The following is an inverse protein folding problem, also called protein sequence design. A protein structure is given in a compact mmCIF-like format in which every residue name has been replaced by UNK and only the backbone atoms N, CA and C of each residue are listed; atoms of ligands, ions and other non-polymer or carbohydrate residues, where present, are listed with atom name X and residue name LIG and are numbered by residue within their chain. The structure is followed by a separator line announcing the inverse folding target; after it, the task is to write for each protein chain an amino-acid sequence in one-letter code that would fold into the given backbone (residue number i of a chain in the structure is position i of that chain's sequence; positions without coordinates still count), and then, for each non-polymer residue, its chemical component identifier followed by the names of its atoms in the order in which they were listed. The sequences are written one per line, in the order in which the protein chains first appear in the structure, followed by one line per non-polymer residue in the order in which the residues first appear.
data_IF_499194017170
#
_entry.id   IF_499194017170
#
_cell.length_a   1.000
_cell.length_b   1.000
_cell.length_c   1.000
_cell.angle_alpha   90.00
_cell.angle_beta   90.00
_cell.angle_gamma   90.00
#
_symmetry.space_group_name_H-M   'P 1'
#
loop_
_entity.id
_entity.type
_entity.pdbx_description
1 polymer ?
#
# COMPACT_ATOMS: atom_id res chain seq x y z
N UNK A 1 11.93 -7.59 -9.33
CA UNK A 1 11.08 -8.18 -8.27
C UNK A 1 10.22 -6.92 -7.35
N UNK A 2 11.72 -5.95 -7.13
CA UNK A 2 11.27 -4.36 -6.39
C UNK A 2 10.73 -3.98 -7.19
N UNK A 3 10.66 -3.71 -8.38
CA UNK A 3 10.24 -3.11 -9.60
C UNK A 3 8.70 -3.08 -9.52
N UNK A 4 8.42 -4.68 -9.48
CA UNK A 4 7.19 -4.53 -9.31
C UNK A 4 6.13 -4.24 -7.86
N UNK A 5 6.69 -4.22 -7.05
CA UNK A 5 5.75 -3.77 -6.00
C UNK A 5 5.62 -2.14 -6.31
N UNK A 6 6.74 -1.54 -6.69
CA UNK A 6 6.79 -0.01 -6.78
C UNK A 6 6.02 0.17 -8.04
N UNK A 7 5.86 0.04 -9.04
CA UNK A 7 4.96 -0.02 -10.23
C UNK A 7 3.53 -0.32 -9.73
N UNK A 8 3.71 -1.43 -8.72
CA UNK A 8 2.02 -1.32 -8.68
C UNK A 8 1.58 -0.21 -7.79
N UNK A 9 2.39 0.02 -6.77
CA UNK A 9 1.76 1.27 -6.09
C UNK A 9 1.79 2.17 -6.78
N UNK A 10 2.90 2.90 -7.74
CA UNK A 10 2.48 3.99 -8.23
C UNK A 10 1.35 3.89 -9.57
N UNK A 11 0.97 2.31 -10.23
CA UNK A 11 -0.24 2.61 -10.68
C UNK A 11 -1.20 2.57 -9.90
N UNK A 12 -1.60 2.08 -8.63
CA UNK A 12 -2.64 2.76 -8.11
C UNK A 12 -2.44 4.00 -7.35
N UNK A 13 -1.34 5.08 -7.44
CA UNK A 13 -1.39 6.08 -6.99
C UNK A 13 -2.20 7.18 -8.47
N UNK A 14 -1.43 6.58 -9.57
CA UNK A 14 -1.91 7.11 -10.91
C UNK A 14 -3.99 6.62 -11.12
N UNK A 15 -4.08 5.98 -10.73
CA UNK A 15 -5.70 5.76 -10.73
C UNK A 15 -6.39 6.58 -9.63
N UNK A 16 -5.86 6.51 -8.58
CA UNK A 16 -6.55 6.99 -7.57
C UNK A 16 -6.58 8.47 -7.69
N UNK A 17 -5.58 9.36 -7.66
CA UNK A 17 -5.03 10.65 -8.24
C UNK A 17 -5.61 11.11 -9.65
N UNK A 18 -5.80 10.40 -10.45
CA UNK A 18 -7.11 10.75 -11.75
C UNK A 18 -8.46 11.08 -11.26
N UNK A 19 -8.62 10.75 -10.30
CA UNK A 19 -10.43 10.86 -9.21
C UNK A 19 -9.99 12.05 -8.21
N UNK A 20 -9.09 12.49 -7.85
CA UNK A 20 -8.87 13.21 -6.38
C UNK A 20 -7.46 13.92 -6.79
N UNK A 21 -7.04 15.06 -5.90
CA UNK A 21 -6.12 15.86 -6.05
C UNK A 21 -4.93 15.43 -4.91
N UNK A 22 -4.15 15.43 -5.34
CA UNK A 22 -3.16 14.83 -3.97
C UNK A 22 -3.52 15.24 -3.05
N UNK A 23 -3.27 14.68 -1.68
CA UNK A 23 -3.39 14.73 -0.61
C UNK A 23 -5.06 14.96 -0.42
N UNK A 24 -6.55 14.83 -1.18
CA UNK A 24 -7.53 14.88 -0.71
C UNK A 24 -7.69 13.69 -0.46
N UNK A 25 -8.84 13.55 0.73
CA UNK A 25 -8.62 12.03 1.12
C UNK A 25 -10.30 11.47 0.45
N UNK A 26 -9.75 10.44 -0.15
CA UNK A 26 -11.35 9.60 -0.47
C UNK A 26 -11.73 8.59 0.54
N UNK A 27 -12.97 9.64 0.42
CA UNK A 27 -13.98 8.85 1.78
C UNK A 27 -15.03 7.98 1.24
N UNK A 28 -14.78 6.32 1.19
CA UNK A 28 -15.69 5.61 0.70
C UNK A 28 -16.71 4.89 2.06
N UNK A 29 -17.76 5.74 2.03
CA UNK A 29 -18.50 5.61 3.60
C UNK A 29 -20.10 4.60 3.34
N UNK A 30 -19.74 3.76 2.32
CA UNK A 30 -20.42 2.22 2.27
C UNK A 30 -19.48 1.25 2.30
N UNK A 31 -20.11 0.73 3.19
CA UNK A 31 -19.48 -1.41 3.21
C UNK A 31 -19.23 -1.75 1.96
N UNK A 32 -18.63 -2.18 1.30
CA UNK A 32 -18.20 -3.32 -0.09
C UNK A 32 -19.19 -4.61 0.03
N UNK A 33 -19.88 -4.60 -1.29
CA UNK A 33 -20.87 -5.68 -1.75
C UNK A 33 -20.07 -6.96 -2.68
N UNK A 34 -20.75 -7.66 -2.80
CA UNK A 34 -19.90 -8.81 -3.94
C UNK A 34 -19.62 -8.30 -4.88
N UNK A 35 -20.72 -7.22 -5.63
CA UNK A 35 -20.51 -6.71 -7.23
C UNK A 35 -19.23 -5.91 -7.29
N UNK A 36 -18.50 -5.78 -5.51
CA UNK A 36 -17.46 -4.89 -5.67
C UNK A 36 -16.20 -5.36 -6.95
N UNK A 37 -15.53 -4.50 -7.28
CA UNK A 37 -14.42 -5.21 -8.50
C UNK A 37 -13.14 -4.62 -7.95
N UNK A 38 -13.31 -3.61 -7.26
CA UNK A 38 -12.23 -2.29 -7.35
C UNK A 38 -11.24 -3.38 -6.36
N UNK A 39 -11.23 -3.83 -5.67
CA UNK A 39 -10.32 -4.77 -4.46
C UNK A 39 -11.15 -6.04 -4.77
N UNK A 40 -9.63 -7.05 -4.52
CA UNK A 40 -9.73 -8.55 -4.95
C UNK A 40 -10.56 -9.30 -3.49
N UNK A 41 -10.79 -8.50 -2.55
CA UNK A 41 -11.37 -9.08 -1.60
C UNK A 41 -11.11 -7.63 -0.43
N UNK A 42 -12.37 -7.38 -0.42
CA UNK A 42 -12.93 -6.18 0.48
C UNK A 42 -13.26 -6.08 1.08
N UNK A 43 -13.06 -5.95 2.67
CA UNK A 43 -13.87 -5.87 3.97
C UNK A 43 -15.31 -5.51 3.61
N UNK A 44 -16.67 -6.32 4.32
CA UNK A 44 -17.78 -5.68 4.10
C UNK A 44 -18.05 -5.81 5.70
N UNK A 45 -17.18 -5.09 6.44
CA UNK A 45 -17.10 -4.56 7.72
C UNK A 45 -17.14 -3.20 8.08
N UNK A 46 -15.90 -2.83 7.26
CA UNK A 46 -14.95 -1.40 7.43
C UNK A 46 -15.47 -0.83 6.65
N UNK A 47 -15.06 0.33 6.92
CA UNK A 47 -15.12 1.90 5.82
C UNK A 47 -13.59 2.11 5.55
N UNK A 48 -13.78 2.88 4.49
CA UNK A 48 -11.94 2.77 4.35
C UNK A 48 -11.95 4.45 3.84
N UNK A 49 -11.21 5.50 3.94
CA UNK A 49 -10.74 6.77 3.22
C UNK A 49 -9.33 6.38 2.98
N UNK A 50 -8.99 6.82 2.25
CA UNK A 50 -7.31 6.79 1.62
C UNK A 50 -6.92 8.24 0.34
N UNK A 51 -5.31 8.56 0.59
CA UNK A 51 -4.94 9.44 0.25
C UNK A 51 -3.52 9.06 -0.08
N UNK A 52 -3.13 9.86 -1.17
CA UNK A 52 -1.54 9.93 -1.11
C UNK A 52 -1.17 11.34 -1.17
N UNK A 53 -0.07 11.17 -0.27
CA UNK A 53 1.20 12.47 -0.01
C UNK A 53 2.26 12.37 -0.62
N UNK A 54 2.40 13.54 -0.82
CA UNK A 54 4.17 13.68 -1.10
C UNK A 54 4.71 14.80 0.27
N UNK A 55 5.61 14.29 0.85
CA UNK A 55 6.37 14.28 2.19
C UNK A 55 8.00 15.24 1.64
N UNK A 56 8.05 15.43 0.68
CA UNK A 56 9.56 15.92 0.34
C UNK A 56 9.44 17.78 0.78
N UNK A 57 7.96 18.16 0.67
CA UNK A 57 7.64 19.48 1.66
C UNK A 57 7.04 19.72 3.28
N UNK A 58 7.37 18.38 3.90
CA UNK A 58 7.01 18.46 5.13
C UNK A 58 6.07 17.43 5.37
N UNK A 59 5.97 17.18 6.56
CA UNK A 59 5.60 15.95 7.77
C UNK A 59 3.46 15.78 7.52
N UNK A 60 3.38 15.02 7.64
CA UNK A 60 1.81 14.51 7.67
C UNK A 60 1.74 14.80 9.78
N UNK A 61 0.50 15.19 9.35
CA UNK A 61 -0.40 14.83 11.02
C UNK A 61 -1.46 14.29 10.72
N UNK A 62 -1.62 12.97 11.51
CA UNK A 62 -2.87 11.95 11.88
C UNK A 62 -3.31 12.41 13.02
N UNK A 63 -4.09 13.28 12.88
CA UNK A 63 -5.01 13.12 13.90
C UNK A 63 -6.49 12.50 13.96
N UNK A 64 -6.46 11.81 15.40
CA UNK A 64 -7.35 10.34 15.64
C UNK A 64 -8.27 11.00 16.33
N UNK A 65 -9.96 11.13 17.03
CA UNK A 65 -10.51 11.66 17.85
C UNK A 65 -10.58 10.29 18.90
N UNK A 66 -11.01 10.75 20.13
CA UNK A 66 -11.35 9.83 20.96
C UNK A 66 -12.37 8.76 20.56
N UNK A 67 -12.57 7.35 20.41
CA UNK A 67 -12.99 6.27 20.17
C UNK A 67 -14.53 6.70 20.62
N UNK A 68 -15.38 6.02 20.31
CA UNK A 68 -16.90 6.19 21.23
C UNK A 68 -16.85 5.18 21.89
N UNK A 69 -16.41 3.62 21.93
CA UNK A 69 -16.01 2.90 23.33
C UNK A 69 -15.00 2.17 22.93
N UNK A 70 -14.40 1.46 23.90
CA UNK A 70 -13.35 1.06 24.28
C UNK A 70 -12.82 -0.66 22.81
N UNK A 71 -13.46 -0.98 22.35
CA UNK A 71 -13.87 -2.13 21.32
C UNK A 71 -13.61 -1.59 19.70
N UNK A 72 -14.07 -0.29 19.48
CA UNK A 72 -13.68 0.23 18.19
C UNK A 72 -12.94 -0.25 17.38
N UNK A 73 -12.61 -0.85 16.45
CA UNK A 73 -11.60 -1.09 15.64
C UNK A 73 -11.20 0.26 15.11
N UNK A 74 -10.46 0.71 14.88
CA UNK A 74 -9.65 1.60 13.91
C UNK A 74 -8.33 1.44 13.88
N UNK A 75 -7.91 1.41 12.14
CA UNK A 75 -6.45 2.06 11.50
C UNK A 75 -6.43 2.69 10.92
N UNK A 76 -5.17 3.70 11.42
CA UNK A 76 -4.09 4.08 9.94
C UNK A 76 -3.19 3.61 9.74
N UNK A 77 -3.06 2.94 8.26
CA UNK A 77 -2.05 2.55 7.57
C UNK A 77 -1.29 3.15 6.67
N UNK A 78 -0.07 3.23 6.90
CA UNK A 78 0.69 4.21 5.94
C UNK A 78 2.20 3.55 5.54
N UNK A 79 2.02 3.63 3.55
CA UNK A 79 2.51 2.42 3.32
C UNK A 79 3.83 3.67 2.59
N UNK A 80 5.20 3.51 2.35
CA UNK A 80 5.94 3.80 1.72
C UNK A 80 5.77 3.64 -0.19
N UNK A 81 6.61 3.82 -1.37
CA UNK A 81 6.26 3.31 -2.33
C UNK A 81 6.98 2.24 -2.59
N UNK A 82 7.63 1.05 -1.38
CA UNK A 82 7.86 0.09 -1.66
C UNK A 82 6.95 -0.76 -0.32
N UNK A 83 6.20 -0.28 -0.34
CA UNK A 83 4.80 -1.12 0.69
C UNK A 83 5.36 -1.42 2.20
N UNK A 84 6.62 -0.93 2.38
CA UNK A 84 6.97 -0.69 3.44
C UNK A 84 5.52 0.01 4.35
N UNK A 85 5.37 -1.05 5.54
CA UNK A 85 4.02 -0.21 6.37
C UNK A 85 4.26 -0.14 7.99
N UNK A 86 3.70 1.38 8.23
CA UNK A 86 4.01 1.68 9.49
C UNK A 86 2.46 1.59 10.06
N UNK A 87 1.99 1.42 11.16
CA UNK A 87 0.49 1.58 11.68
C UNK A 87 0.50 2.80 12.98
N UNK A 88 -0.40 3.61 12.98
CA UNK A 88 -1.34 4.27 13.78
C UNK A 88 -2.75 3.82 14.28
N UNK A 89 -3.35 2.79 14.96
CA UNK A 89 -4.29 2.14 15.03
C UNK A 89 -4.50 2.19 16.49
N UNK A 90 -5.68 1.23 16.75
CA UNK A 90 -5.55 1.02 18.27
C UNK A 90 -4.61 0.25 19.10
N UNK A 91 -4.10 -0.77 18.36
CA UNK A 91 -3.24 -1.48 19.08
C UNK A 91 -2.10 -0.81 19.68
N UNK A 92 -1.39 0.15 19.14
CA UNK A 92 -0.54 0.99 19.94
C UNK A 92 -1.06 2.15 20.27
N UNK A 93 -2.26 2.88 19.67
CA UNK A 93 -2.68 4.26 20.79
C UNK A 93 -4.08 4.03 21.46
N UNK A 94 -4.70 2.99 21.42
CA UNK A 94 -5.64 2.64 22.29
C UNK A 94 -7.08 3.37 21.30
N UNK A 95 -8.04 4.01 22.35
CA UNK A 95 -8.91 4.96 21.80
C UNK A 95 -9.35 6.19 22.48
N UNK A 96 -8.66 6.70 23.16
CA UNK A 96 -8.46 7.92 24.02
C UNK A 96 -8.30 8.61 22.81
N UNK A 97 -7.85 9.00 21.34
CA UNK A 97 -7.18 9.80 20.40
C UNK A 97 -5.95 10.42 20.81
N UNK A 98 -5.19 10.32 19.65
CA UNK A 98 -4.11 10.66 19.57
C UNK A 98 -3.74 11.57 17.84
N UNK A 99 -2.91 12.46 18.41
CA UNK A 99 -1.73 12.93 17.31
C UNK A 99 -0.67 12.23 16.88
N UNK A 100 -0.22 11.85 15.34
CA UNK A 100 0.75 11.40 15.31
C UNK A 100 1.63 12.27 14.03
N UNK A 101 2.86 12.34 14.26
CA UNK A 101 3.52 12.96 12.97
C UNK A 101 4.06 11.57 12.05
N UNK A 102 4.43 11.86 10.48
CA UNK A 102 4.88 10.83 9.72
C UNK A 102 5.72 11.95 9.06
N UNK A 103 7.03 11.91 9.06
CA UNK A 103 7.86 11.95 8.23
C UNK A 103 8.95 11.05 7.26
N UNK A 104 9.26 11.56 6.31
CA UNK A 104 10.30 11.08 5.37
C UNK A 104 11.54 11.00 5.70
N UNK A 105 12.24 9.33 6.25
CA UNK A 105 13.13 9.87 6.79
C UNK A 105 14.32 8.36 5.67
N UNK A 106 15.50 8.42 4.80
CA UNK A 106 15.57 7.41 3.81
C UNK A 106 16.31 6.63 4.81
N UNK A 107 16.72 6.85 6.19
CA UNK A 107 18.27 6.67 6.91
C UNK A 107 17.62 5.78 7.81
N UNK A 108 16.53 6.02 8.32
CA UNK A 108 15.58 5.44 9.43
C UNK A 108 14.59 4.29 9.02
N UNK A 109 14.81 3.24 9.57
CA UNK A 109 13.58 2.41 9.57
C UNK A 109 12.44 2.46 10.18
N UNK A 110 11.09 2.07 9.72
CA UNK A 110 10.09 2.56 10.41
C UNK A 110 10.11 1.45 11.97
N UNK A 111 9.71 2.16 12.53
CA UNK A 111 9.27 1.62 13.95
C UNK A 111 7.38 1.21 14.18
N UNK A 112 7.44 0.32 14.43
CA UNK A 112 5.65 0.22 14.32
C UNK A 112 5.53 -0.46 16.48
N UNK A 113 5.36 1.15 16.58
CA UNK A 113 5.67 1.11 18.39
C UNK A 113 4.42 2.24 18.51
N UNK A 114 4.13 2.82 19.73
CA UNK A 114 3.27 3.89 19.92
C UNK A 114 3.66 5.19 20.24
N UNK A 115 4.90 5.30 19.37
CA UNK A 115 5.23 6.93 18.88
C UNK A 115 4.34 7.78 18.23
N UNK A 116 4.72 9.13 18.84
CA UNK A 116 3.92 10.55 17.98
C UNK A 116 4.57 10.85 16.90
N UNK A 117 5.73 10.35 16.37
CA UNK A 117 6.58 10.17 15.02
C UNK A 117 7.07 8.61 14.28
N UNK A 118 6.13 8.86 13.49
CA UNK A 118 6.20 7.20 12.61
C UNK A 118 6.72 7.88 11.08
N UNK A 119 8.44 7.18 10.87
CA UNK A 119 9.18 7.14 9.88
C UNK A 119 8.78 6.36 9.03
N UNK A 120 8.64 6.74 7.26
CA UNK A 120 8.95 6.16 6.17
C UNK A 120 9.98 6.38 5.24
N UNK A 121 10.20 5.37 4.90
CA UNK A 121 11.60 5.12 3.67
C UNK A 121 11.27 6.46 2.44
N UNK A 122 10.35 6.52 1.78
CA UNK A 122 10.34 7.19 0.58
C UNK A 122 9.23 8.02 0.91
N UNK A 123 9.16 9.26 0.09
CA UNK A 123 8.44 10.87 0.18
C UNK A 123 7.20 10.56 -0.38
N UNK A 124 7.19 9.62 -0.84
CA UNK A 124 5.55 9.18 -1.52
C UNK A 124 4.87 8.14 0.21
N UNK A 125 3.58 8.67 0.14
CA UNK A 125 2.76 7.99 1.30
C UNK A 125 1.24 7.65 0.98
N UNK A 126 1.31 6.41 0.73
CA UNK A 126 -0.30 6.15 0.72
C UNK A 126 -1.07 5.82 2.03
N UNK A 127 -1.68 6.94 2.37
CA UNK A 127 -2.68 6.75 4.17
C UNK A 127 -3.97 5.96 3.57
N UNK A 128 -4.55 4.84 4.31
CA UNK A 128 -5.50 3.79 4.34
C UNK A 128 -5.94 3.83 5.80
N UNK A 129 -7.49 4.93 5.76
CA UNK A 129 -8.16 5.13 7.47
C UNK A 129 -9.09 3.66 7.33
N UNK A 130 -8.98 3.25 8.18
CA UNK A 130 -10.36 1.94 8.48
C UNK A 130 -11.01 1.71 9.69
N UNK A 131 -12.54 1.89 10.03
CA UNK A 131 -13.36 2.15 10.95
C UNK A 131 -13.90 1.34 10.64
N UNK A 132 -14.20 0.30 11.91
CA UNK A 132 -15.25 -0.75 11.66
C UNK A 132 -16.65 -0.60 11.65
N UNK A 133 -17.49 -1.06 10.97
CA UNK A 133 -18.92 -1.20 11.31
C UNK A 133 -19.15 -2.24 12.01
N UNK A 134 -19.55 -2.49 13.38
CA UNK A 134 -20.28 -3.76 14.25
C UNK A 134 -21.58 -4.04 13.63
N UNK A 135 -22.62 -3.36 13.10
CA UNK A 135 -23.67 -3.69 13.12
C UNK A 135 -24.38 -2.71 11.87
N UNK A 136 -25.46 -2.63 10.92
CA UNK A 136 -26.07 -2.07 9.99
C UNK A 136 -26.88 -0.73 11.02
N UNK A 137 -27.08 -0.68 12.33
CA UNK A 137 -27.44 0.15 13.02
C UNK A 137 -26.23 1.04 14.02
N UNK A 138 -24.77 0.58 13.42
CA UNK A 138 -23.58 1.21 13.61
C UNK A 138 -23.04 2.24 12.43
N UNK A 139 -23.64 2.23 11.18
CA UNK A 139 -23.17 2.58 9.90
C UNK A 139 -22.82 4.08 10.52
N UNK A 140 -23.86 4.99 11.01
CA UNK A 140 -23.66 6.58 10.87
C UNK A 140 -22.70 6.91 12.16
N UNK A 141 -22.56 5.98 13.13
CA UNK A 141 -21.82 6.47 14.00
C UNK A 141 -19.90 6.23 13.28
N UNK A 142 -19.69 4.69 12.88
CA UNK A 142 -18.83 4.58 12.60
C UNK A 142 -18.52 5.53 10.98
N UNK A 143 -19.59 6.27 10.17
CA UNK A 143 -18.98 7.57 9.29
C UNK A 143 -18.45 8.76 10.31
N UNK A 144 -19.53 8.93 10.96
CA UNK A 144 -19.12 10.01 11.95
C UNK A 144 -17.98 10.24 12.40
N UNK A 145 -17.06 8.83 12.92
CA UNK A 145 -15.89 8.55 13.55
C UNK A 145 -14.71 8.81 12.13
N UNK A 146 -15.03 8.10 11.16
CA UNK A 146 -14.18 8.12 9.87
C UNK A 146 -14.07 9.49 9.53
N UNK A 147 -15.22 10.50 9.58
CA UNK A 147 -14.70 11.64 8.71
C UNK A 147 -14.22 12.53 9.50
N UNK A 148 -13.91 12.34 11.32
CA UNK A 148 -13.28 12.93 12.05
C UNK A 148 -11.81 12.53 12.27
N UNK A 149 -11.33 11.68 11.78
CA UNK A 149 -9.83 11.18 11.34
C UNK A 149 -9.29 12.17 10.53
N UNK A 150 -8.58 13.18 10.65
CA UNK A 150 -7.75 14.16 10.23
C UNK A 150 -6.37 13.40 9.55
N UNK A 151 -6.45 13.86 8.59
CA UNK A 151 -4.45 13.98 7.71
C UNK A 151 -4.55 15.04 7.16
N UNK A 152 -3.81 15.44 7.82
CA UNK A 152 -3.27 17.28 7.75
C UNK A 152 -2.10 16.95 6.88
N UNK A 153 -1.69 17.52 5.79
CA UNK A 153 -0.24 17.69 4.85
C UNK A 153 -0.13 19.27 4.41
N UNK A 154 1.37 19.31 4.45
CA UNK A 154 1.70 20.81 3.71
C UNK A 154 0.85 20.94 2.70
N UNK A 155 0.85 21.72 1.81
CA UNK A 155 0.32 22.64 0.76
C UNK A 155 1.04 21.67 -0.53
N UNK A 156 0.78 20.57 -1.23
CA UNK A 156 1.36 20.56 -2.51
C UNK A 156 1.58 21.50 -3.37
N UNK A 157 2.86 20.97 -4.08
CA UNK A 157 3.38 22.16 -4.67
C UNK A 157 2.80 21.95 -6.07
N UNK A 158 2.38 22.86 -6.67
CA UNK A 158 1.52 22.77 -8.02
C UNK A 158 2.47 22.14 -8.95
N UNK A 159 4.02 22.33 -8.82
CA UNK A 159 4.56 21.65 -10.35
C UNK A 159 5.04 20.10 -10.26
N UNK A 160 4.57 19.45 -9.40
CA UNK A 160 4.64 17.87 -8.97
C UNK A 160 2.78 17.12 -8.89
N UNK A 161 1.95 18.34 -9.08
CA UNK A 161 0.72 17.56 -10.29
C UNK A 161 0.43 17.00 -11.26
N UNK A 162 1.55 17.32 -12.41
CA UNK A 162 1.66 16.95 -13.79
C UNK A 162 2.45 15.75 -14.27
N UNK A 163 3.23 14.65 -13.23
CA UNK A 163 3.76 13.67 -13.73
C UNK A 163 2.53 12.90 -14.05
N UNK A 164 2.64 12.63 -15.13
CA UNK A 164 1.35 11.54 -15.85
C UNK A 164 -0.20 11.77 -16.47
N UNK A 165 -0.21 12.28 -17.42
CA UNK A 165 -0.93 11.58 -18.87
C UNK A 165 -0.78 10.39 -19.02
N UNK A 166 -1.25 9.43 -18.54
CA UNK A 166 -1.24 7.95 -19.18
C UNK A 166 -2.08 7.02 -18.37
N UNK A 167 -2.45 6.04 -18.74
CA UNK A 167 -2.59 4.67 -17.68
C UNK A 167 -1.48 3.85 -17.91
N UNK A 168 -1.32 3.54 -17.03
CA UNK A 168 0.24 2.27 -16.87
C UNK A 168 -0.33 1.55 -17.06
N UNK A 169 0.86 0.78 -17.97
CA UNK A 169 0.26 -0.63 -18.24
C UNK A 169 0.27 -1.19 -17.22
N UNK A 170 -0.39 -2.77 -17.50
CA UNK A 170 -0.35 -3.59 -16.56
C UNK A 170 1.12 -4.32 -16.77
N UNK A 171 1.84 -4.67 -15.39
CA UNK A 171 3.20 -4.82 -15.61
C UNK A 171 3.21 -6.63 -16.33
N UNK A 172 2.65 -6.86 -16.00
CA UNK A 172 2.71 -8.70 -16.79
C UNK A 172 2.49 -8.20 -18.59
N UNK A 173 2.36 -7.13 -18.86
CA UNK A 173 2.03 -6.79 -20.60
C UNK A 173 2.84 -6.03 -20.85
N UNK A 174 3.86 -5.37 -20.46
CA UNK A 174 4.78 -4.13 -20.18
C UNK A 174 6.11 -4.56 -20.42
N UNK A 175 6.12 -5.48 -21.29
CA UNK A 175 7.84 -6.47 -21.63
C UNK A 175 8.92 -5.65 -21.41
N UNK A 176 9.48 -4.87 -22.15
CA UNK A 176 10.75 -4.62 -22.23
C UNK A 176 10.40 -2.93 -21.74
N UNK A 177 9.19 -2.37 -21.94
CA UNK A 177 8.71 -1.36 -21.50
C UNK A 177 8.48 -0.87 -20.04
N UNK A 178 8.78 -2.06 -18.62
CA UNK A 178 8.54 -2.25 -17.95
C UNK A 178 9.98 -1.29 -17.05
N UNK A 179 10.73 -1.64 -17.76
CA UNK A 179 12.13 -1.22 -17.08
C UNK A 179 12.27 0.29 -17.24
N UNK A 180 11.86 1.15 -18.69
CA UNK A 180 11.89 2.49 -18.57
C UNK A 180 10.95 2.99 -17.85
N UNK A 181 9.81 1.94 -17.77
CA UNK A 181 8.51 2.88 -16.24
C UNK A 181 9.48 2.75 -14.86
N UNK A 182 9.91 1.58 -14.58
CA UNK A 182 10.46 1.13 -13.22
C UNK A 182 11.45 2.59 -12.97
N UNK A 183 12.60 2.42 -13.69
CA UNK A 183 13.18 3.65 -13.71
C UNK A 183 12.87 5.09 -13.52
N UNK A 184 12.22 5.75 -13.90
CA UNK A 184 10.88 6.81 -13.73
C UNK A 184 10.29 6.41 -12.36
N UNK A 185 9.91 5.74 -11.84
CA UNK A 185 9.37 5.35 -10.33
C UNK A 185 10.45 5.23 -9.32
N UNK A 186 11.42 4.85 -9.42
CA UNK A 186 12.89 4.83 -8.92
C UNK A 186 13.32 6.07 -8.53
N UNK A 187 13.31 7.44 -9.99
CA UNK A 187 13.79 8.53 -9.75
C UNK A 187 13.02 9.42 -8.78
N UNK A 188 11.41 8.99 -8.63
CA UNK A 188 10.66 9.94 -8.00
C UNK A 188 10.85 9.25 -6.70
N UNK A 189 10.61 7.78 -6.59
CA UNK A 189 10.44 7.64 -5.12
C UNK A 189 11.95 6.11 -5.26
N UNK A 190 13.41 7.18 -4.80
CA UNK A 190 14.61 6.29 -4.24
C UNK A 190 14.79 5.27 -3.15
N UNK A 191 14.84 4.01 -3.08
CA UNK A 191 14.85 3.43 -2.01
C UNK A 191 15.67 3.47 -0.74
N UNK A 192 14.59 3.43 0.28
CA UNK A 192 15.63 3.89 1.74
C UNK A 192 16.86 3.65 1.78
N UNK A 193 18.04 3.91 2.50
CA UNK A 193 19.40 2.89 2.75
C UNK A 193 19.35 1.91 3.51
N UNK A 194 18.21 1.56 4.10
CA UNK A 194 18.02 0.23 4.58
C UNK A 194 17.38 -0.62 4.23
N UNK A 195 16.76 -0.34 3.00
CA UNK A 195 16.12 -1.46 1.62
C UNK A 195 17.11 -2.04 1.86
N UNK A 196 17.25 -3.82 0.94
CA UNK A 196 17.72 -4.74 0.58
C UNK A 196 18.35 -4.08 -0.64
N UNK A 197 19.90 -3.87 -0.96
CA UNK A 197 20.15 -2.74 -2.46
C UNK A 197 20.09 -4.49 -3.74
N UNK A 198 19.72 -3.98 -4.57
CA UNK A 198 20.46 -4.44 -5.58
C UNK A 198 21.87 -5.06 -5.96
N UNK A 199 21.78 -6.25 -6.70
CA UNK A 199 23.26 -6.27 -7.35
C UNK A 199 23.50 -5.83 -8.19
N UNK A 200 24.57 -5.04 -8.45
CA UNK A 200 25.26 -4.06 -9.40
C UNK A 200 24.84 -4.64 -10.47
N UNK A 201 24.58 -5.76 -11.31
CA UNK A 201 24.19 -5.97 -12.65
C UNK A 201 22.66 -5.36 -12.57
N UNK A 202 22.02 -5.83 -11.30
CA UNK A 202 20.37 -6.20 -11.36
C UNK A 202 20.23 -3.88 -11.63
N UNK A 203 21.45 -3.45 -10.54
CA UNK A 203 20.99 -1.96 -10.93
C UNK A 203 21.62 -1.10 -12.28
N UNK A 204 22.24 -1.76 -12.72
CA UNK A 204 22.94 -1.43 -14.08
C UNK A 204 21.77 -1.62 -15.13
N UNK A 205 21.22 -2.80 -15.36
CA UNK A 205 19.44 -2.70 -15.96
C UNK A 205 18.74 -1.53 -15.64
N UNK A 206 18.67 -1.41 -14.25
CA UNK A 206 17.38 -0.25 -14.31
C UNK A 206 17.72 1.08 -14.53
N UNK A 207 19.35 1.36 -14.56
CA UNK A 207 20.00 2.83 -14.73
C UNK A 207 20.09 3.16 -16.24
N UNK A 208 20.22 1.54 -16.88
CA UNK A 208 20.32 2.27 -18.63
C UNK A 208 20.17 0.85 -19.04
N UNK A 209 18.34 0.76 -18.70
CA UNK A 209 17.67 -0.71 -19.40
C UNK A 209 17.88 -0.59 -21.42
N UNK A 210 18.25 0.66 -21.55
CA UNK A 210 18.42 1.03 -23.17
C UNK A 210 19.68 -0.05 -23.65
N UNK A 211 20.62 0.01 -22.71
CA UNK A 211 22.13 -0.97 -23.34
C UNK A 211 21.53 -2.66 -23.66
N UNK A 212 20.10 -2.74 -23.16
CA UNK A 212 19.69 -4.14 -23.14
C UNK A 212 18.85 -4.80 -24.10
N UNK A 213 19.01 -5.52 -25.13
CA UNK A 213 17.93 -6.29 -25.96
C UNK A 213 16.29 -6.23 -25.43
N UNK A 214 15.77 -5.84 -26.42
CA UNK A 214 14.17 -5.89 -25.71
C UNK A 214 13.47 -7.54 -25.37
N UNK A 215 14.65 -8.11 -25.97
CA UNK A 215 13.80 -9.39 -25.85
C UNK A 215 14.39 -10.11 -24.15
N UNK A 216 15.79 -9.68 -24.48
CA UNK A 216 15.62 -10.24 -22.82
C UNK A 216 15.33 -9.78 -21.71
N UNK A 217 14.97 -8.19 -22.09
CA UNK A 217 14.43 -7.60 -20.89
C UNK A 217 12.58 -8.22 -20.70
N UNK A 218 12.38 -8.28 -22.34
CA UNK A 218 11.04 -8.83 -21.86
C UNK A 218 10.70 -10.13 -21.44
N UNK A 219 11.41 -11.07 -21.42
CA UNK A 219 12.29 -12.70 -20.80
C UNK A 219 12.23 -12.72 -19.32
N UNK A 220 13.05 -11.19 -18.75
CA UNK A 220 13.30 -10.84 -17.69
C UNK A 220 12.08 -10.53 -16.87
N UNK A 221 10.89 -10.20 -17.81
CA UNK A 221 9.63 -9.67 -16.90
C UNK A 221 9.33 -10.95 -16.73
N UNK A 222 8.81 -11.48 -17.62
CA UNK A 222 8.33 -12.83 -17.74
C UNK A 222 8.28 -13.87 -16.78
N UNK A 223 9.62 -14.30 -16.70
CA UNK A 223 10.05 -14.75 -15.32
C UNK A 223 10.26 -14.58 -13.75
N UNK A 224 10.28 -12.86 -13.60
CA UNK A 224 9.91 -12.28 -12.49
C UNK A 224 8.38 -12.51 -12.00
N UNK A 225 7.66 -12.22 -13.35
CA UNK A 225 6.23 -12.82 -13.06
C UNK A 225 5.71 -13.75 -12.41
N UNK A 226 6.40 -14.84 -13.02
CA UNK A 226 6.47 -16.49 -13.11
C UNK A 226 6.82 -16.86 -11.43
N UNK A 227 7.86 -16.09 -10.77
CA UNK A 227 8.26 -16.31 -9.81
C UNK A 227 7.47 -15.84 -9.13
N UNK A 228 7.18 -14.22 -9.25
CA UNK A 228 5.94 -13.80 -8.07
C UNK A 228 5.00 -14.58 -7.90
N UNK A 229 4.26 -14.95 -9.10
CA UNK A 229 3.15 -15.93 -8.77
C UNK A 229 3.31 -17.26 -8.01
N UNK A 230 4.24 -17.43 -8.51
CA UNK A 230 4.61 -19.19 -7.95
C UNK A 230 4.80 -18.83 -6.06
N UNK A 231 5.32 -17.88 -5.86
CA UNK A 231 5.55 -16.83 -4.48
C UNK A 231 4.31 -16.93 -3.56
N UNK A 232 3.17 -16.59 -4.17
CA UNK A 232 2.51 -16.20 -3.73
C UNK A 232 1.41 -17.69 -3.57
N UNK A 233 1.17 -18.62 -4.42
CA UNK A 233 0.92 -19.98 -4.41
C UNK A 233 1.47 -20.90 -2.82
N UNK A 234 2.37 -20.35 -2.70
CA UNK A 234 3.54 -21.08 -2.12
C UNK A 234 3.30 -20.89 -0.55
N UNK A 235 2.64 -19.47 -0.40
CA UNK A 235 2.45 -18.86 1.05
C UNK A 235 1.28 -19.05 1.58
N UNK A 236 0.07 -20.08 0.81
CA UNK A 236 -1.49 -20.19 1.03
C UNK A 236 -1.41 -21.19 1.73
N UNK A 237 -2.07 -21.66 2.74
CA UNK A 237 -2.10 -22.35 3.80
C UNK A 237 -3.60 -23.18 3.68
N UNK A 238 -3.76 -24.19 3.40
CA UNK A 238 -5.56 -24.46 3.36
C UNK A 238 -5.51 -25.71 4.07
N UNK A 239 -6.79 -26.06 5.19
CA UNK A 239 -7.52 -26.54 6.18
C UNK A 239 -8.75 -26.46 5.74
N UNK A 240 -9.57 -27.49 6.00
CA UNK A 240 -10.62 -27.72 6.21
C UNK A 240 -11.97 -27.06 5.06
N UNK A 241 -10.73 -26.48 3.45
CA UNK A 241 -11.56 -25.98 2.91
C UNK A 241 -11.48 -24.62 2.78
N UNK A 242 -10.91 -24.21 3.57
CA UNK A 242 -10.36 -22.93 3.96
C UNK A 242 -9.36 -22.38 3.41
N UNK A 243 -8.84 -21.57 3.15
CA UNK A 243 -7.33 -20.98 2.69
C UNK A 243 -7.36 -19.14 3.20
N UNK A 244 -5.94 -19.48 3.97
CA UNK A 244 -5.58 -18.27 4.40
C UNK A 244 -3.80 -18.16 4.13
N UNK A 245 -3.42 -16.49 3.32
CA UNK A 245 -2.47 -16.21 2.95
C UNK A 245 -1.34 -15.79 4.44
N UNK A 246 0.01 -15.94 3.85
CA UNK A 246 0.84 -15.46 4.93
C UNK A 246 0.60 -14.02 4.44
N UNK A 247 0.76 -13.33 5.31
CA UNK A 247 0.51 -11.74 5.39
C UNK A 247 1.74 -11.19 4.47
N UNK A 248 1.39 -10.53 3.02
CA UNK A 248 2.36 -10.09 1.85
C UNK A 248 3.29 -8.70 2.20
N UNK A 249 2.54 -7.84 3.76
CA UNK A 249 3.32 -6.75 4.32
C UNK A 249 3.96 -6.86 5.11
N UNK A 250 5.10 -5.80 5.67
CA UNK A 250 6.01 -6.31 6.32
C UNK A 250 7.66 -6.30 6.36
N UNK A 251 8.69 -6.13 7.34
CA UNK A 251 10.15 -5.92 6.91
C UNK A 251 10.54 -7.11 6.94
N UNK A 252 10.02 -8.49 6.63
CA UNK A 252 10.71 -9.35 6.96
C UNK A 252 12.05 -10.03 5.75
N UNK A 253 11.92 -9.18 4.85
CA UNK A 253 13.03 -9.44 3.67
C UNK A 253 12.85 -10.03 2.65
N UNK A 254 11.63 -10.89 2.48
CA UNK A 254 11.00 -11.44 1.93
C UNK A 254 10.82 -10.69 0.57
N UNK A 255 11.30 -9.84 -0.24
CA UNK A 255 11.25 -9.25 -1.84
C UNK A 255 9.82 -9.98 -2.52
N UNK A 256 9.97 -11.22 -2.85
CA UNK A 256 8.94 -12.45 -3.36
C UNK A 256 7.53 -12.41 -2.74
N UNK A 257 7.64 -12.44 -1.81
CA UNK A 257 6.62 -12.07 -1.01
C UNK A 257 5.80 -11.09 -0.82
N UNK A 258 6.52 -10.11 -0.47
CA UNK A 258 6.50 -8.41 -0.83
C UNK A 258 5.83 -8.09 -2.53
N UNK A 259 6.32 -8.70 -3.47
CA UNK A 259 6.15 -8.45 -4.47
C UNK A 259 4.80 -8.87 -5.41
N UNK A 260 4.70 -10.22 -4.30
CA UNK A 260 2.93 -11.24 -4.61
C UNK A 260 1.99 -10.12 -4.20
N UNK A 261 2.26 -9.86 -2.75
CA UNK A 261 1.17 -9.16 -1.65
C UNK A 261 0.76 -7.71 -3.22
N UNK A 262 1.67 -6.90 -3.32
CA UNK A 262 1.68 -6.10 -4.18
C UNK A 262 0.64 -6.25 -5.50
N UNK A 263 1.23 -7.61 -6.02
CA UNK A 263 0.57 -7.85 -6.97
C UNK A 263 -1.29 -8.60 -6.63
N UNK A 264 -1.41 -9.31 -5.87
CA UNK A 264 -2.39 -10.13 -5.61
C UNK A 264 -3.59 -9.11 -4.70
N UNK A 265 -3.36 -8.07 -3.63
CA UNK A 265 -3.38 -7.87 -2.31
C UNK A 265 -2.73 -6.97 -1.78
N UNK A 266 -2.97 -5.75 -2.90
CA UNK A 266 -2.28 -4.08 -2.36
C UNK A 266 -2.30 -3.95 -1.49
N UNK A 267 -1.92 -2.94 -0.78
CA UNK A 267 -2.89 -2.45 1.08
C UNK A 267 -3.41 -3.36 1.99
N UNK A 268 -2.88 -4.84 1.90
CA UNK A 268 -3.27 -5.95 2.86
C UNK A 268 -2.65 -5.44 4.10
N UNK A 269 -3.04 -5.97 5.20
CA UNK A 269 -2.40 -5.94 6.33
C UNK A 269 -1.02 -6.78 6.42
N UNK A 270 -0.42 -6.10 7.62
CA UNK A 270 0.32 -7.67 8.31
C UNK A 270 -0.82 -8.45 9.08
N UNK A 271 -0.24 -9.59 9.31
CA UNK A 271 -1.47 -10.85 10.21
C UNK A 271 -1.51 -10.28 11.53
N UNK A 272 -0.85 -9.38 12.59
CA UNK A 272 -1.15 -9.12 13.36
C UNK A 272 -2.47 -7.97 13.44
N UNK A 273 -2.52 -7.74 12.73
CA UNK A 273 -3.82 -6.37 12.79
C UNK A 273 -5.05 -6.83 11.53
N UNK A 274 -4.58 -7.82 10.51
CA UNK A 274 -5.81 -8.71 10.37
C UNK A 274 -5.33 -9.77 9.53
N UNK A 275 -6.40 -11.21 9.61
CA UNK A 275 -5.97 -12.19 8.92
C UNK A 275 -7.50 -12.95 7.87
N UNK A 276 -7.38 -12.52 6.36
CA UNK A 276 -8.51 -13.48 5.55
C UNK A 276 -8.18 -14.50 5.29
N UNK A 277 -9.71 -15.46 5.80
CA UNK A 277 -10.13 -16.33 5.73
C UNK A 277 -10.37 -16.88 4.16
N UNK A 278 -10.25 -17.27 3.29
CA UNK A 278 -10.91 -17.74 2.41
C UNK A 278 -11.57 -18.88 1.78
N UNK A 279 -12.87 -19.20 1.45
CA UNK A 279 -13.38 -20.10 0.97
C UNK A 279 -13.83 -20.42 -0.09
N UNK A 280 -13.39 -21.00 -1.17
CA UNK A 280 -13.95 -21.45 -2.57
C UNK A 280 -15.17 -22.13 -2.30
N UNK A 281 -16.70 -21.88 -2.28
CA UNK A 281 -17.62 -22.50 -3.17
C UNK A 281 -17.50 -22.90 -4.54
N UNK A 282 -17.47 -24.45 -4.64
CA UNK A 282 -17.82 -24.34 -6.10
C UNK A 282 -19.08 -23.89 -6.59
N UNK A 283 -18.81 -23.02 -7.65
CA UNK A 283 -20.24 -22.54 -8.21
C UNK A 283 -20.75 -23.49 -8.87
N UNK A 284 -21.79 -24.12 -8.39
CA UNK A 284 -23.00 -24.97 -8.72
C UNK A 284 -23.61 -23.78 -10.10
#
# INVERSE_FOLDING_TARGET
IRGGSLASVNRKRLLLCSKNDNGTMNLVDVLATPSDRAIVVPNNDTLYSSAWYDLRHGDLTIDVPPMDHPNRYWNVMVLDAYTHVAYVCRRHHGVGGTSVQVTFDPDTPPANDAGKVVTIGTPTAWVIVRVLVESPEDIEKARSLQRSIRVTAPPAHPTERTARAGRPTAIHKAGAEFFTELKSYVALDQPALWHPKLSPEAQAIVDDPDGISADVLAAGVEEGDRLITGRNAAGTVHKNGWSTGRSATGFDGDILKRAAGAKFGLGGHQAIENRSYIVQSDAT
#
